data_IF_505685089192
#
_entry.id   IF_505685089192
#
_cell.length_a   1.000
_cell.length_b   1.000
_cell.length_c   1.000
_cell.angle_alpha   90.00
_cell.angle_beta   90.00
_cell.angle_gamma   90.00
#
_symmetry.space_group_name_H-M   'P 1'
#
loop_
_entity.id
_entity.type
_entity.pdbx_description
1 polymer ?
#
# COMPACT_ATOMS: atom_id res chain seq x y z
N UNK A 1 0.69 -33.97 -31.27
CA UNK A 1 1.02 -34.24 -29.69
C UNK A 1 0.33 -33.73 -28.58
N UNK A 2 0.34 -34.66 -27.98
CA UNK A 2 -0.73 -35.16 -26.85
C UNK A 2 -0.43 -34.13 -25.78
N UNK A 3 -1.70 -33.05 -25.68
CA UNK A 3 -1.79 -31.92 -24.59
C UNK A 3 -1.63 -32.48 -23.17
N UNK A 4 0.28 -32.82 -22.31
CA UNK A 4 -0.22 -33.19 -21.36
C UNK A 4 -0.65 -31.83 -20.63
N UNK A 5 -1.59 -32.11 -19.29
CA UNK A 5 -1.85 -31.28 -18.30
C UNK A 5 -0.61 -30.77 -17.72
N UNK A 6 -0.69 -29.50 -17.27
CA UNK A 6 0.39 -28.56 -16.42
C UNK A 6 0.28 -29.93 -15.32
N UNK A 7 0.81 -29.98 -14.62
CA UNK A 7 0.80 -30.95 -13.23
C UNK A 7 0.58 -30.16 -11.66
N UNK A 8 -0.31 -29.46 -12.37
CA UNK A 8 -1.15 -28.45 -11.18
C UNK A 8 -2.17 -28.61 -11.08
N UNK A 9 -2.26 -30.02 -9.45
CA UNK A 9 -3.23 -30.45 -9.07
C UNK A 9 -4.14 -29.54 -8.02
N UNK A 10 -5.24 -28.90 -8.58
CA UNK A 10 -6.11 -28.26 -7.73
C UNK A 10 -6.69 -29.16 -6.67
N UNK A 11 -6.79 -28.79 -5.32
CA UNK A 11 -7.58 -29.56 -4.38
C UNK A 11 -8.78 -29.89 -4.37
N UNK A 12 -9.55 -31.03 -4.69
CA UNK A 12 -10.73 -31.29 -4.81
C UNK A 12 -11.57 -30.54 -3.68
N UNK A 13 -12.69 -30.61 -4.20
CA UNK A 13 -13.93 -29.76 -3.76
C UNK A 13 -14.87 -30.83 -2.40
N UNK A 14 -14.20 -31.77 -2.04
CA UNK A 14 -14.45 -33.17 -0.79
C UNK A 14 -13.90 -32.52 0.43
N UNK A 15 -12.29 -31.75 -0.30
CA UNK A 15 -11.02 -31.68 0.81
C UNK A 15 -12.03 -30.53 1.81
N UNK A 16 -11.53 -30.85 3.34
CA UNK A 16 -11.61 -29.71 4.35
C UNK A 16 -11.46 -28.82 3.91
N UNK A 17 -12.52 -27.84 4.69
CA UNK A 17 -11.91 -26.01 4.06
C UNK A 17 -10.13 -25.32 4.66
N UNK A 18 -9.35 -26.36 5.57
CA UNK A 18 -8.62 -26.24 6.52
C UNK A 18 -7.19 -26.62 5.41
N UNK A 19 -7.51 -27.74 4.67
CA UNK A 19 -6.71 -28.64 3.66
C UNK A 19 -6.74 -27.16 2.47
N UNK A 20 -8.05 -26.99 2.04
CA UNK A 20 -7.71 -26.46 0.97
C UNK A 20 -7.27 -24.60 0.65
N UNK A 21 -7.32 -24.21 2.01
CA UNK A 21 -6.88 -23.03 2.86
C UNK A 21 -5.04 -22.83 2.76
N UNK A 22 -4.69 -23.98 3.33
CA UNK A 22 -3.21 -24.71 3.49
C UNK A 22 -2.87 -24.97 2.26
N UNK A 23 -3.46 -25.54 1.33
CA UNK A 23 -3.09 -26.22 -0.22
C UNK A 23 -2.76 -24.26 -0.83
N UNK A 24 -3.61 -23.42 -1.12
CA UNK A 24 -3.59 -21.73 -1.51
C UNK A 24 -2.37 -21.08 -0.75
N UNK A 25 -2.59 -21.03 0.89
CA UNK A 25 -0.95 -20.69 1.52
C UNK A 25 0.12 -21.14 1.27
N UNK A 26 0.24 -22.44 0.64
CA UNK A 26 1.43 -22.67 0.13
C UNK A 26 1.72 -22.44 -1.44
N UNK A 27 0.64 -22.65 -2.07
CA UNK A 27 1.28 -22.04 -3.48
C UNK A 27 1.27 -20.46 -3.46
N UNK A 28 0.51 -19.88 -2.90
CA UNK A 28 0.93 -18.32 -3.00
C UNK A 28 2.40 -17.77 -1.88
N UNK A 29 3.04 -19.16 -1.05
CA UNK A 29 3.79 -19.09 -0.39
C UNK A 29 5.22 -18.93 -1.63
N UNK A 30 5.16 -19.84 -1.86
CA UNK A 30 5.92 -20.52 -3.19
C UNK A 30 6.20 -19.28 -4.08
N UNK A 31 5.02 -18.48 -4.72
CA UNK A 31 4.68 -17.90 -5.77
C UNK A 31 5.34 -16.62 -5.28
N UNK A 32 4.67 -16.24 -3.82
CA UNK A 32 5.56 -15.14 -3.25
C UNK A 32 7.08 -15.13 -3.01
N UNK A 33 7.77 -16.51 -3.21
CA UNK A 33 9.31 -16.42 -3.06
C UNK A 33 9.74 -16.54 -4.10
N UNK A 34 9.06 -16.79 -5.49
CA UNK A 34 9.32 -16.90 -6.69
C UNK A 34 9.40 -15.85 -6.93
N UNK A 35 8.31 -14.78 -6.88
CA UNK A 35 8.15 -13.87 -7.85
C UNK A 35 7.73 -12.64 -6.89
N UNK A 36 7.67 -12.45 -5.99
CA UNK A 36 7.30 -11.00 -4.67
C UNK A 36 8.55 -10.80 -4.36
N UNK A 37 9.93 -11.63 -3.61
CA UNK A 37 11.14 -11.49 -2.84
C UNK A 37 11.98 -12.28 -3.92
N UNK A 38 12.89 -11.40 -4.64
CA UNK A 38 13.96 -12.27 -5.11
C UNK A 38 14.61 -12.56 -3.79
N UNK A 39 14.89 -13.33 -3.37
CA UNK A 39 15.40 -14.35 -2.21
C UNK A 39 16.81 -13.30 -1.57
N UNK A 40 17.52 -12.99 -2.53
CA UNK A 40 18.60 -11.87 -3.07
C UNK A 40 18.47 -10.66 -2.57
N UNK A 41 17.88 -10.44 -3.31
CA UNK A 41 17.13 -8.39 -2.58
C UNK A 41 16.78 -8.21 -1.45
N UNK A 42 16.38 -9.34 -0.42
CA UNK A 42 15.77 -9.40 0.71
C UNK A 42 16.70 -9.17 1.57
N UNK A 43 17.49 -9.91 1.44
CA UNK A 43 18.89 -10.37 2.03
C UNK A 43 20.13 -8.57 2.04
N UNK A 44 20.02 -8.04 0.48
CA UNK A 44 20.44 -7.04 -0.01
C UNK A 44 20.15 -6.10 0.97
N UNK A 45 18.74 -5.61 1.02
CA UNK A 45 18.20 -4.92 1.43
C UNK A 45 18.35 -4.82 3.39
N UNK A 46 18.57 -5.85 3.58
CA UNK A 46 18.95 -6.07 5.21
C UNK A 46 19.78 -5.76 5.59
N UNK A 47 21.04 -5.87 4.68
CA UNK A 47 22.21 -5.69 4.84
C UNK A 47 22.40 -4.14 4.64
N UNK A 48 21.79 -3.21 3.55
CA UNK A 48 21.70 -1.86 3.31
C UNK A 48 21.25 -1.11 4.45
N UNK A 49 20.10 -1.76 4.72
CA UNK A 49 19.60 -1.35 5.95
C UNK A 49 20.35 -1.59 6.99
N UNK A 50 20.93 -1.96 7.89
CA UNK A 50 21.74 -2.38 8.72
C UNK A 50 23.44 -1.22 8.30
N UNK A 51 23.84 -1.10 7.20
CA UNK A 51 24.69 -0.28 6.61
C UNK A 51 24.69 1.11 6.90
N UNK A 52 23.49 1.69 6.31
CA UNK A 52 22.92 2.87 6.78
C UNK A 52 22.31 3.28 7.69
N UNK A 53 21.99 2.15 9.05
CA UNK A 53 22.21 2.12 10.51
C UNK A 53 23.18 2.42 11.22
N UNK A 54 24.17 1.67 10.82
CA UNK A 54 25.74 1.60 11.06
C UNK A 54 26.33 2.94 11.10
N UNK A 55 25.96 4.06 9.74
CA UNK A 55 26.35 5.07 9.18
C UNK A 55 25.82 6.06 10.22
N UNK A 56 24.81 6.07 10.45
CA UNK A 56 23.80 7.14 11.36
C UNK A 56 24.39 7.03 12.90
N UNK A 57 24.81 5.98 13.37
CA UNK A 57 25.30 6.02 14.46
C UNK A 57 26.99 6.57 14.58
N UNK A 58 27.93 5.91 13.46
CA UNK A 58 29.04 6.20 13.54
C UNK A 58 29.57 8.05 12.68
N UNK A 59 28.34 8.43 12.20
CA UNK A 59 28.78 9.42 11.13
C UNK A 59 29.34 9.30 9.88
N UNK A 60 29.87 10.32 9.24
CA UNK A 60 30.21 10.12 7.70
C UNK A 60 31.38 11.15 7.76
N UNK A 61 32.72 10.32 7.04
CA UNK A 61 34.33 10.82 7.37
C UNK A 61 34.01 11.45 5.67
N UNK A 62 34.56 12.30 6.08
CA UNK A 62 35.36 13.45 4.24
C UNK A 62 36.28 11.94 3.96
N UNK A 63 35.93 12.17 2.57
CA UNK A 63 36.82 11.25 1.63
C UNK A 63 38.02 11.80 1.54
N UNK A 64 38.85 13.12 1.91
CA UNK A 64 39.87 13.79 1.69
C UNK A 64 40.55 13.85 2.83
N UNK A 65 39.93 14.36 3.90
CA UNK A 65 40.54 14.86 5.09
C UNK A 65 40.61 13.76 5.98
N UNK A 66 39.44 12.90 6.42
CA UNK A 66 38.79 12.07 7.17
C UNK A 66 38.37 12.64 8.66
N UNK A 67 38.14 13.81 8.51
CA UNK A 67 36.91 14.82 9.55
C UNK A 67 35.72 13.77 9.23
N UNK A 68 35.10 13.71 10.72
CA UNK A 68 33.77 13.07 10.91
C UNK A 68 32.78 14.24 11.30
N UNK A 69 31.70 13.78 10.26
CA UNK A 69 30.19 14.69 10.19
C UNK A 69 29.24 13.49 10.67
N UNK A 70 28.44 15.03 11.40
CA UNK A 70 26.73 14.03 12.01
C UNK A 70 26.18 13.62 10.88
N UNK A 71 25.60 13.90 10.08
CA UNK A 71 24.95 14.05 8.26
C UNK A 71 25.98 14.16 7.36
N UNK A 72 25.30 13.87 6.48
CA UNK A 72 26.04 13.39 5.47
C UNK A 72 26.07 14.70 4.29
N UNK A 73 24.96 15.45 4.43
CA UNK A 73 25.02 16.75 4.12
C UNK A 73 25.48 18.06 4.16
N UNK A 74 26.19 17.23 5.78
CA UNK A 74 27.57 18.46 6.37
C UNK A 74 28.88 17.75 5.85
N UNK A 75 29.01 16.81 5.71
CA UNK A 75 30.18 16.30 5.02
C UNK A 75 30.17 16.32 3.47
N UNK A 76 29.27 16.45 2.71
CA UNK A 76 29.51 16.88 1.12
C UNK A 76 29.45 18.42 1.01
N UNK A 77 29.08 19.34 1.76
CA UNK A 77 29.43 20.60 2.04
C UNK A 77 30.46 20.89 2.28
N UNK A 78 31.46 20.34 3.42
CA UNK A 78 32.65 20.57 3.37
C UNK A 78 33.55 20.26 2.38
N UNK A 79 33.07 19.05 1.51
CA UNK A 79 34.13 18.56 0.80
C UNK A 79 33.75 19.48 -0.40
N UNK A 80 32.95 20.37 -0.79
CA UNK A 80 32.73 21.20 -1.63
C UNK A 80 33.47 22.67 -0.90
N UNK A 81 33.73 22.67 -0.01
CA UNK A 81 34.22 24.12 0.43
C UNK A 81 35.36 23.86 0.47
N UNK A 82 35.97 22.96 1.08
CA UNK A 82 37.72 22.92 1.47
C UNK A 82 38.26 22.14 0.65
N UNK A 83 37.55 21.23 -0.35
CA UNK A 83 38.75 20.14 -1.59
C UNK A 83 37.56 20.46 -2.68
N UNK A 84 36.88 21.21 -3.07
CA UNK A 84 36.12 21.44 -4.31
C UNK A 84 35.87 20.50 -5.43
N UNK A 85 35.55 19.66 -4.26
CA UNK A 85 34.99 18.27 -4.79
C UNK A 85 33.24 18.02 -4.88
N UNK A 86 33.26 18.72 -6.52
CA UNK A 86 31.92 18.81 -6.81
C UNK A 86 31.56 17.18 -7.22
N UNK A 87 30.34 16.78 -6.40
CA UNK A 87 29.83 14.94 -7.10
C UNK A 87 29.60 15.01 -8.72
N UNK A 88 30.53 14.56 -9.11
CA UNK A 88 29.81 13.98 -10.49
C UNK A 88 29.86 11.89 -10.39
N UNK A 89 29.08 11.82 -11.09
CA UNK A 89 28.71 10.26 -11.64
C UNK A 89 27.80 9.55 -10.50
N UNK A 90 26.86 9.62 -10.48
CA UNK A 90 25.76 8.77 -10.74
C UNK A 90 24.78 9.24 -11.88
N UNK A 91 24.05 8.04 -11.99
CA UNK A 91 23.01 7.79 -13.22
C UNK A 91 22.29 8.98 -13.11
N UNK A 92 21.71 10.05 -14.27
CA UNK A 92 21.06 10.60 -14.38
C UNK A 92 19.38 10.74 -13.63
N UNK A 93 19.44 9.89 -13.54
CA UNK A 93 17.50 9.45 -12.96
C UNK A 93 17.42 9.35 -11.84
N UNK A 94 18.60 9.08 -10.31
CA UNK A 94 18.26 9.37 -9.11
C UNK A 94 18.49 10.79 -8.66
N UNK A 95 17.21 11.66 -8.24
CA UNK A 95 17.25 12.76 -7.75
C UNK A 95 18.47 12.32 -5.70
N UNK A 96 18.46 11.24 -5.64
CA UNK A 96 18.88 10.80 -4.77
C UNK A 96 20.31 10.41 -5.02
N UNK A 97 21.39 10.50 -3.81
CA UNK A 97 22.65 10.18 -3.77
C UNK A 97 22.48 8.36 -2.94
N UNK A 98 23.67 7.67 -3.31
CA UNK A 98 23.96 6.55 -2.85
C UNK A 98 23.80 6.21 -0.93
N UNK A 99 23.40 7.15 -0.71
CA UNK A 99 23.02 7.34 0.84
C UNK A 99 21.80 8.29 1.19
N UNK A 100 21.08 7.96 0.08
CA UNK A 100 19.25 8.56 -0.11
C UNK A 100 18.98 9.77 0.23
N UNK A 101 20.06 10.80 0.17
CA UNK A 101 19.76 12.25 0.28
C UNK A 101 19.57 12.98 -0.95
N UNK A 102 18.74 13.94 -1.18
CA UNK A 102 18.70 14.74 -2.02
C UNK A 102 19.50 15.17 -3.54
N UNK A 103 20.04 15.30 -4.27
CA UNK A 103 20.66 16.38 -5.26
C UNK A 103 20.46 17.52 -5.12
N UNK A 104 20.93 18.79 -5.43
CA UNK A 104 20.40 19.57 -6.07
C UNK A 104 20.92 19.62 -7.46
N UNK A 105 19.67 19.52 -8.39
CA UNK A 105 19.80 19.32 -9.47
C UNK A 105 20.56 20.39 -10.43
N UNK A 106 21.09 21.59 -9.90
CA UNK A 106 21.99 22.74 -10.48
C UNK A 106 23.32 22.02 -10.24
N UNK A 107 23.97 21.82 -11.63
CA UNK A 107 25.39 20.94 -11.57
C UNK A 107 26.52 21.73 -11.02
N UNK A 108 26.39 23.36 -10.79
CA UNK A 108 27.04 24.65 -9.95
C UNK A 108 26.68 24.23 -8.70
N UNK A 109 25.69 23.63 -8.27
CA UNK A 109 25.89 23.53 -6.59
C UNK A 109 26.40 22.50 -5.81
N UNK A 110 25.78 21.11 -6.49
CA UNK A 110 26.31 19.98 -5.57
C UNK A 110 25.92 19.47 -4.64
N UNK A 111 25.26 20.06 -3.92
CA UNK A 111 24.46 20.12 -2.65
C UNK A 111 23.83 18.59 -2.33
N UNK A 112 23.78 18.31 -1.38
CA UNK A 112 22.78 17.55 -0.34
C UNK A 112 21.71 17.93 0.40
N UNK A 113 20.77 17.06 0.40
CA UNK A 113 19.68 17.58 0.79
C UNK A 113 18.92 16.60 2.31
N UNK A 114 18.69 16.16 3.12
CA UNK A 114 18.13 15.13 3.68
C UNK A 114 16.82 15.17 3.43
N UNK A 115 15.76 15.95 3.60
CA UNK A 115 14.68 15.99 2.85
C UNK A 115 14.16 17.05 1.43
N UNK A 116 13.31 16.62 0.85
CA UNK A 116 12.66 17.24 -0.29
C UNK A 116 12.32 18.84 -0.08
N UNK A 117 11.82 18.72 0.92
CA UNK A 117 11.06 20.29 1.07
C UNK A 117 12.45 21.04 1.82
N UNK A 118 13.44 20.37 2.54
CA UNK A 118 14.67 20.99 2.46
C UNK A 118 15.88 21.67 1.22
N UNK A 119 15.71 21.10 -0.01
CA UNK A 119 16.05 21.12 -0.88
C UNK A 119 14.92 22.12 -1.30
N UNK A 120 14.02 21.76 -1.78
CA UNK A 120 13.13 22.95 -2.79
C UNK A 120 13.16 24.58 -2.14
N UNK A 121 13.43 24.63 -0.52
CA UNK A 121 13.47 25.93 0.20
C UNK A 121 15.12 26.25 -0.34
N UNK A 122 16.04 25.57 -0.70
CA UNK A 122 17.35 26.01 -1.03
C UNK A 122 17.39 26.26 -2.53
N UNK A 123 16.73 26.04 -3.36
CA UNK A 123 16.32 25.82 -4.84
C UNK A 123 15.72 27.40 -4.59
N UNK A 124 14.74 27.23 -4.04
CA UNK A 124 13.95 28.57 -4.34
C UNK A 124 14.62 29.97 -4.06
N UNK A 125 16.02 29.81 -2.82
CA UNK A 125 16.51 30.71 -2.38
C UNK A 125 17.82 31.17 -2.97
N UNK A 126 18.75 29.81 -3.54
CA UNK A 126 19.96 29.94 -3.77
C UNK A 126 19.98 30.13 -5.70
N UNK A 127 18.56 29.47 -6.32
CA UNK A 127 18.90 28.93 -7.73
C UNK A 127 17.59 29.90 -8.33
N UNK A 128 16.32 29.94 -8.22
CA UNK A 128 15.60 30.86 -8.41
C UNK A 128 14.20 29.79 -9.04
N UNK A 129 13.13 30.00 -9.32
CA UNK A 129 12.18 28.93 -9.73
C UNK A 129 12.74 27.83 -10.89
N UNK A 130 13.31 27.04 -10.75
CA UNK A 130 13.61 26.07 -11.93
C UNK A 130 12.33 25.15 -12.07
N UNK A 131 11.43 24.97 -13.13
CA UNK A 131 10.71 24.58 -13.69
C UNK A 131 11.38 22.94 -14.30
N UNK A 132 11.04 22.21 -13.76
CA UNK A 132 11.79 20.73 -14.21
C UNK A 132 11.35 20.72 -15.95
N UNK A 133 11.86 21.10 -16.70
CA UNK A 133 11.18 20.45 -18.20
C UNK A 133 12.46 19.14 -18.40
N UNK A 134 11.40 18.03 -18.17
CA UNK A 134 11.64 17.01 -18.32
C UNK A 134 12.27 16.81 -20.30
N UNK A 135 13.18 16.81 -20.69
CA UNK A 135 13.75 16.99 -21.87
C UNK A 135 14.20 15.68 -22.02
N UNK A 136 13.59 14.54 -23.10
CA UNK A 136 14.19 13.57 -23.46
C UNK A 136 15.35 13.64 -24.35
N UNK A 137 16.32 13.32 -24.01
CA UNK A 137 17.41 13.02 -25.09
C UNK A 137 18.60 11.57 -24.93
N UNK A 138 17.78 10.57 -25.74
CA UNK A 138 18.33 9.46 -26.16
C UNK A 138 20.20 9.60 -26.24
N UNK A 139 20.71 8.89 -25.14
CA UNK A 139 22.12 8.19 -25.61
C UNK A 139 22.18 6.74 -25.48
N UNK A 140 22.88 5.98 -26.26
CA UNK A 140 23.00 4.82 -26.58
C UNK A 140 23.82 4.62 -25.95
N UNK A 141 24.39 3.22 -25.34
CA UNK A 141 25.37 2.30 -25.13
C UNK A 141 25.19 1.35 -23.92
N UNK A 142 24.64 0.17 -24.40
CA UNK A 142 25.33 -1.19 -24.85
C UNK A 142 25.92 -1.39 -23.32
N UNK A 143 25.53 -2.18 -22.29
CA UNK A 143 25.26 -3.06 -21.88
C UNK A 143 24.57 -4.04 -21.53
N UNK A 144 24.62 -5.53 -21.54
CA UNK A 144 23.42 -6.14 -21.66
C UNK A 144 22.05 -6.60 -20.94
N UNK A 145 21.33 -5.01 -20.33
CA UNK A 145 20.15 -5.21 -19.84
C UNK A 145 19.09 -5.33 -20.85
N UNK A 146 18.09 -6.18 -20.01
CA UNK A 146 16.92 -6.44 -20.58
C UNK A 146 16.26 -5.44 -20.85
N UNK A 147 15.95 -4.85 -21.68
CA UNK A 147 14.96 -3.44 -21.73
C UNK A 147 14.02 -4.04 -21.16
N UNK A 148 13.12 -2.98 -20.14
CA UNK A 148 12.27 -2.90 -19.33
C UNK A 148 10.63 -3.05 -20.70
N UNK A 149 9.69 -3.78 -19.98
CA UNK A 149 8.60 -4.37 -20.61
C UNK A 149 7.73 -3.53 -19.83
N UNK A 150 7.03 -2.61 -19.88
CA UNK A 150 5.94 -1.15 -19.18
C UNK A 150 4.65 -1.87 -19.32
N UNK A 151 4.46 -2.90 -20.47
CA UNK A 151 2.93 -3.41 -20.53
C UNK A 151 2.98 -5.14 -19.98
N UNK A 152 3.98 -5.50 -19.45
CA UNK A 152 4.00 -6.78 -18.65
C UNK A 152 3.92 -6.12 -17.28
N UNK A 153 4.52 -5.36 -16.81
CA UNK A 153 5.08 -4.51 -15.64
C UNK A 153 3.25 -3.92 -15.31
N UNK A 154 2.50 -3.36 -16.19
CA UNK A 154 1.49 -3.08 -15.73
C UNK A 154 0.67 -3.93 -15.34
N UNK A 155 0.35 -5.13 -16.04
CA UNK A 155 -0.29 -5.81 -15.81
C UNK A 155 0.00 -7.00 -14.56
N UNK A 156 1.71 -6.98 -14.08
CA UNK A 156 2.42 -7.95 -13.38
C UNK A 156 1.77 -7.04 -11.91
N UNK A 157 1.45 -5.57 -12.39
CA UNK A 157 1.29 -4.89 -10.74
C UNK A 157 0.15 -5.17 -10.48
N UNK A 158 -0.96 -4.95 -11.50
CA UNK A 158 -2.67 -4.73 -11.87
C UNK A 158 -3.02 -5.99 -10.53
N UNK A 159 -2.36 -7.50 -11.27
CA UNK A 159 -2.53 -8.70 -10.90
C UNK A 159 -2.23 -8.68 -9.13
N UNK A 160 -1.07 -8.28 -9.24
CA UNK A 160 -0.46 -8.53 -7.36
C UNK A 160 -1.30 -7.65 -7.14
N UNK A 161 -1.78 -6.42 -7.53
CA UNK A 161 -2.33 -5.39 -6.04
C UNK A 161 -4.02 -5.92 -6.23
N UNK A 162 -4.66 -6.44 -7.64
CA UNK A 162 -5.87 -6.99 -7.04
C UNK A 162 -5.84 -8.17 -6.28
N UNK A 163 -5.04 -9.24 -6.50
CA UNK A 163 -4.89 -10.38 -5.51
C UNK A 163 -4.83 -10.37 -4.05
N UNK A 164 -3.99 -9.02 -3.77
CA UNK A 164 -3.97 -7.92 -2.74
C UNK A 164 -5.59 -7.74 -2.03
N UNK A 165 -6.22 -7.25 -2.84
CA UNK A 165 -7.62 -7.06 -2.32
C UNK A 165 -8.93 -7.84 -2.26
N UNK A 166 -8.34 -8.81 -3.05
CA UNK A 166 -9.37 -9.88 -3.12
C UNK A 166 -8.45 -10.92 -1.66
N UNK A 167 -7.84 -11.22 -1.15
CA UNK A 167 -7.40 -11.70 -0.02
C UNK A 167 -7.53 -10.67 1.56
N UNK A 168 -7.75 -9.47 1.34
CA UNK A 168 -8.57 -8.85 1.68
C UNK A 168 -10.16 -8.63 1.97
N UNK A 169 -10.63 -8.74 0.91
CA UNK A 169 -12.15 -8.87 0.61
C UNK A 169 -12.10 -10.61 1.09
N UNK A 170 -11.57 -11.49 1.42
CA UNK A 170 -11.79 -12.84 1.85
C UNK A 170 -12.02 -12.80 3.36
N UNK A 171 -10.44 -12.30 3.74
CA UNK A 171 -10.29 -12.44 5.27
C UNK A 171 -11.20 -11.50 5.85
N UNK A 172 -12.08 -10.53 4.96
CA UNK A 172 -13.16 -9.54 5.92
C UNK A 172 -14.17 -10.90 5.61
N UNK A 173 -14.63 -11.65 5.00
CA UNK A 173 -15.31 -12.68 4.95
C UNK A 173 -15.53 -13.76 5.38
N UNK A 174 -14.35 -14.18 5.55
CA UNK A 174 -14.54 -15.44 6.27
C UNK A 174 -14.04 -14.61 8.30
N UNK A 175 -14.11 -13.61 8.63
CA UNK A 175 -13.62 -13.35 9.72
C UNK A 175 -12.36 -12.85 10.49
N UNK A 176 -11.47 -13.61 9.69
CA UNK A 176 -10.06 -13.91 9.89
C UNK A 176 -8.81 -13.06 9.87
N UNK A 177 -9.34 -11.93 11.61
CA UNK A 177 -8.53 -11.12 12.23
C UNK A 177 -7.05 -10.90 11.77
N UNK A 178 -6.49 -12.99 12.21
CA UNK A 178 -4.87 -12.90 12.41
C UNK A 178 -4.25 -12.43 10.46
N UNK A 179 -5.07 -12.96 9.55
CA UNK A 179 -4.99 -12.68 8.14
C UNK A 179 -5.08 -11.38 8.11
N UNK A 180 -6.00 -10.56 8.43
CA UNK A 180 -5.65 -9.22 7.99
C UNK A 180 -4.66 -8.15 8.96
N UNK A 181 -4.16 -8.62 10.10
CA UNK A 181 -3.18 -7.73 10.57
C UNK A 181 -1.87 -8.10 9.45
N UNK A 182 -1.74 -9.24 8.82
CA UNK A 182 -0.53 -9.50 8.07
C UNK A 182 -1.05 -8.71 6.90
N UNK A 183 -2.26 -8.44 6.09
CA UNK A 183 -2.47 -7.86 4.64
C UNK A 183 -2.47 -6.49 6.02
N UNK A 184 -2.67 -5.77 6.41
CA UNK A 184 -2.78 -4.12 7.00
C UNK A 184 -1.12 -3.86 6.91
N UNK A 185 -0.28 -5.02 7.10
CA UNK A 185 1.31 -4.35 7.13
C UNK A 185 1.49 -4.00 5.81
N UNK A 186 1.18 -5.45 4.83
CA UNK A 186 1.56 -4.84 3.41
C UNK A 186 0.83 -3.60 2.93
N UNK A 187 -0.86 -3.53 3.31
CA UNK A 187 -1.30 -2.40 2.84
C UNK A 187 -0.70 -0.62 3.39
N UNK A 188 -0.33 -0.74 4.91
CA UNK A 188 0.66 0.71 5.56
C UNK A 188 1.55 0.16 4.50
N UNK A 189 2.24 0.21 3.53
CA UNK A 189 3.78 0.23 2.82
C UNK A 189 3.26 0.98 1.72
N UNK A 190 1.91 0.54 1.11
CA UNK A 190 1.28 0.95 -0.23
C UNK A 190 0.92 2.26 0.41
N UNK A 191 -0.12 2.42 1.54
CA UNK A 191 -0.27 4.08 1.91
C UNK A 191 0.63 4.97 2.40
N UNK A 192 1.67 4.49 2.66
CA UNK A 192 2.68 5.76 2.69
C UNK A 192 2.90 5.42 1.55
N UNK A 193 3.69 4.58 0.35
CA UNK A 193 4.06 4.98 -0.80
C UNK A 193 3.78 5.66 -1.95
N UNK A 194 1.87 5.85 -1.71
CA UNK A 194 1.52 6.67 -2.28
C UNK A 194 0.93 7.74 -1.64
N UNK A 195 0.99 8.26 -0.93
CA UNK A 195 0.97 9.57 -0.20
C UNK A 195 -0.56 9.60 0.13
N UNK A 196 -1.67 8.30 1.20
CA UNK A 196 -2.43 7.97 1.70
C UNK A 196 -2.48 8.44 2.94
N UNK A 197 -1.56 9.13 3.46
CA UNK A 197 -1.21 9.76 5.00
C UNK A 197 -2.05 9.31 6.35
N UNK A 198 -3.84 9.69 5.76
CA UNK A 198 -5.04 9.46 7.10
C UNK A 198 -4.81 7.70 6.97
N UNK A 199 -4.64 7.01 5.64
CA UNK A 199 -4.86 5.77 5.85
C UNK A 199 -3.53 5.13 6.42
N UNK A 200 -2.56 5.42 6.07
CA UNK A 200 -1.40 4.92 6.59
C UNK A 200 -0.98 5.21 8.01
N UNK A 201 -1.76 6.57 8.59
CA UNK A 201 -2.17 6.76 10.05
C UNK A 201 -2.74 5.53 10.55
N UNK A 202 -3.50 5.68 10.56
CA UNK A 202 -4.87 4.76 11.33
C UNK A 202 -4.54 3.54 11.10
N UNK A 203 -3.66 2.94 10.04
CA UNK A 203 -3.72 1.61 9.75
C UNK A 203 -2.07 1.14 10.96
N UNK A 204 -1.18 2.14 11.23
CA UNK A 204 -0.25 1.91 11.73
C UNK A 204 -0.72 2.23 13.23
N UNK A 205 -1.87 3.34 13.66
CA UNK A 205 -2.15 3.24 15.05
C UNK A 205 -3.16 2.18 15.18
N UNK A 206 -3.55 1.46 14.85
CA UNK A 206 -4.05 0.07 14.71
C UNK A 206 -3.18 -1.26 15.24
N UNK A 207 -1.65 -1.11 14.42
CA UNK A 207 -1.23 -2.31 14.38
C UNK A 207 -0.06 -2.04 15.61
N UNK A 208 -0.16 -0.73 15.91
CA UNK A 208 0.77 -0.26 17.11
C UNK A 208 0.19 -1.08 18.40
N UNK A 209 -1.64 -0.10 18.45
CA UNK A 209 -2.27 -0.93 19.25
C UNK A 209 -2.96 -2.70 19.72
N UNK A 210 -2.44 -3.18 19.12
CA UNK A 210 -2.60 -4.62 18.65
C UNK A 210 -1.44 -5.12 19.31
N UNK A 211 -0.33 -4.39 19.12
CA UNK A 211 0.99 -5.36 19.10
C UNK A 211 2.09 -4.89 20.58
N UNK A 212 1.53 -3.62 20.88
CA UNK A 212 2.13 -2.79 22.10
C UNK A 212 1.27 -2.06 22.85
N UNK A 213 0.72 -1.57 22.66
CA UNK A 213 -0.46 -0.47 23.79
C UNK A 213 -1.66 -1.60 24.57
N UNK A 214 -2.40 -2.64 23.85
CA UNK A 214 -3.28 -2.97 24.31
C UNK A 214 -2.69 -4.36 25.00
N UNK A 215 -3.63 -4.80 26.25
CA UNK A 215 -3.53 -6.07 26.70
C UNK A 215 -3.77 -7.23 25.55
N UNK A 216 -3.49 -8.74 25.99
CA UNK A 216 -4.21 -9.69 24.78
C UNK A 216 -5.34 -9.74 24.36
N UNK A 217 -5.97 -9.64 25.69
CA UNK A 217 -7.66 -9.92 25.82
C UNK A 217 -8.43 -8.38 24.89
N UNK A 218 -8.02 -7.15 25.35
CA UNK A 218 -8.26 -5.74 24.41
C UNK A 218 -8.01 -6.24 22.72
N UNK A 219 -6.62 -6.79 22.47
CA UNK A 219 -6.08 -6.85 21.19
C UNK A 219 -6.66 -8.16 20.10
N UNK A 220 -7.36 -8.34 21.35
CA UNK A 220 -7.76 -9.51 20.16
C UNK A 220 -9.68 -8.96 20.04
N UNK A 221 -10.22 -8.56 21.52
CA UNK A 221 -11.10 -7.87 21.19
C UNK A 221 -11.51 -7.06 20.10
N UNK A 222 -10.16 -6.20 20.05
CA UNK A 222 -9.73 -5.32 18.54
C UNK A 222 -10.08 -5.44 17.62
N UNK A 223 -9.38 -6.75 17.55
CA UNK A 223 -9.19 -7.29 15.95
C UNK A 223 -10.73 -8.38 15.49
N UNK A 224 -11.18 -9.07 16.66
CA UNK A 224 -12.34 -9.43 16.30
C UNK A 224 -13.38 -8.62 15.80
N UNK A 225 -13.68 -7.39 16.47
CA UNK A 225 -14.80 -6.68 16.29
C UNK A 225 -13.95 -5.86 14.96
N UNK A 226 -13.43 -6.03 13.89
CA UNK A 226 -13.16 -5.76 12.66
C UNK A 226 -13.80 -5.96 11.77
N UNK A 227 -14.66 -7.22 11.75
CA UNK A 227 -15.91 -7.83 11.31
C UNK A 227 -16.95 -7.48 12.33
N UNK A 228 -18.27 -7.46 10.89
CA UNK A 228 -19.69 -7.81 12.10
C UNK A 228 -20.81 -9.35 11.04
N UNK A 229 -21.30 -9.88 11.11
CA UNK A 229 -22.05 -10.86 11.10
C UNK A 229 -23.91 -10.71 11.45
N UNK A 230 -24.21 -9.64 10.54
CA UNK A 230 -25.58 -9.53 10.55
C UNK A 230 -26.52 -11.11 10.04
N UNK A 231 -25.72 -11.82 9.35
CA UNK A 231 -26.88 -13.13 9.35
C UNK A 231 -26.54 -14.17 9.67
N UNK A 232 -25.55 -14.14 10.47
CA UNK A 232 -25.20 -15.83 11.59
C UNK A 232 -24.70 -16.73 10.59
N UNK A 233 -24.20 -16.30 9.09
CA UNK A 233 -23.96 -17.52 8.75
C UNK A 233 -22.15 -17.76 7.92
N UNK A 234 -21.74 -18.56 7.51
CA UNK A 234 -20.44 -18.55 7.72
C UNK A 234 -20.00 -17.89 6.08
N UNK A 235 -18.73 -17.05 6.19
CA UNK A 235 -18.55 -16.28 4.65
C UNK A 235 -19.94 -15.21 4.72
N UNK A 236 -20.48 -14.88 5.97
CA UNK A 236 -21.31 -13.44 5.42
C UNK A 236 -20.89 -12.23 6.20
N UNK A 237 -19.77 -12.02 6.89
CA UNK A 237 -18.72 -10.68 7.65
C UNK A 237 -19.01 -9.98 6.57
N UNK A 238 -18.98 -8.78 7.27
CA UNK A 238 -18.82 -7.49 6.19
C UNK A 238 -17.84 -6.55 7.05
N UNK A 239 -16.59 -5.86 6.79
CA UNK A 239 -16.42 -4.87 7.65
C UNK A 239 -16.85 -4.28 9.07
N UNK A 240 -16.63 -3.78 10.06
CA UNK A 240 -17.16 -3.11 11.05
C UNK A 240 -17.71 -1.76 10.06
N UNK A 241 -16.62 -0.90 9.61
CA UNK A 241 -16.85 0.04 9.15
C UNK A 241 -17.93 0.35 8.16
N UNK A 242 -18.02 -0.66 7.16
CA UNK A 242 -19.12 -0.98 6.03
C UNK A 242 -20.78 -0.97 6.81
N UNK A 243 -20.71 -1.79 7.81
CA UNK A 243 -21.41 -1.95 9.16
C UNK A 243 -22.34 -0.47 8.97
N UNK A 244 -21.05 0.09 10.16
CA UNK A 244 -21.43 1.72 10.47
C UNK A 244 -21.76 2.67 9.48
N UNK A 245 -21.11 2.73 8.32
CA UNK A 245 -21.72 3.02 7.01
C UNK A 245 -23.13 2.62 6.84
N UNK A 246 -23.64 1.47 6.98
CA UNK A 246 -24.90 1.44 6.79
C UNK A 246 -25.83 1.64 7.98
N UNK A 247 -25.84 1.32 9.37
CA UNK A 247 -26.20 2.12 10.13
C UNK A 247 -26.60 3.80 10.14
N UNK A 248 -25.26 4.57 9.68
CA UNK A 248 -25.11 5.89 9.76
C UNK A 248 -25.77 6.44 8.64
N UNK A 249 -26.35 5.06 7.27
CA UNK A 249 -27.20 6.00 6.50
C UNK A 249 -28.51 5.98 6.74
N UNK A 250 -29.04 4.63 7.55
CA UNK A 250 -30.48 4.82 8.09
C UNK A 250 -30.71 5.94 8.73
N UNK A 251 -29.92 6.52 9.95
CA UNK A 251 -29.80 7.46 11.11
C UNK A 251 -29.96 8.72 9.91
N UNK A 252 -29.18 9.16 8.88
CA UNK A 252 -29.21 10.35 7.79
C UNK A 252 -30.73 10.12 7.34
N UNK A 253 -31.08 9.11 6.69
CA UNK A 253 -32.26 9.08 5.91
C UNK A 253 -33.34 9.37 7.12
N UNK A 254 -33.79 8.95 8.40
CA UNK A 254 -34.42 9.19 9.22
C UNK A 254 -34.29 11.02 10.15
N UNK A 255 -33.30 11.39 9.77
CA UNK A 255 -33.20 13.11 10.10
C UNK A 255 -33.60 13.55 9.23
N UNK A 256 -33.36 12.96 7.82
CA UNK A 256 -34.35 13.99 6.69
C UNK A 256 -35.43 14.01 6.84
N UNK A 257 -36.31 12.96 6.87
CA UNK A 257 -37.72 12.92 7.24
C UNK A 257 -38.31 13.99 8.40
N UNK A 258 -37.35 14.50 9.18
CA UNK A 258 -37.59 15.76 10.05
C UNK A 258 -37.75 17.13 9.73
N UNK A 259 -37.02 17.08 8.69
CA UNK A 259 -37.34 18.28 7.88
C UNK A 259 -37.11 19.78 8.66
N UNK A 260 -37.69 20.82 8.27
CA UNK A 260 -37.70 21.76 9.57
C UNK A 260 -37.75 21.71 11.09
N UNK A 261 -37.72 20.41 11.79
CA UNK A 261 -37.57 20.21 13.02
C UNK A 261 -36.88 19.10 13.16
N UNK A 262 -35.49 19.20 12.17
CA UNK A 262 -33.89 18.96 13.02
C UNK A 262 -33.63 20.11 14.14
N UNK A 263 -32.88 19.62 15.03
CA UNK A 263 -32.78 19.99 15.89
C UNK A 263 -31.29 18.57 16.64
N UNK A 264 -30.90 19.17 17.90
CA UNK A 264 -30.17 18.43 18.38
C UNK A 264 -30.70 17.47 19.39
N UNK A 265 -31.90 17.56 19.62
CA UNK A 265 -32.82 16.74 20.88
C UNK A 265 -33.45 15.56 19.89
N UNK A 266 -33.87 16.17 18.66
CA UNK A 266 -34.65 15.05 17.79
C UNK A 266 -33.81 14.45 17.07
N UNK A 267 -32.38 14.96 16.29
CA UNK A 267 -31.43 13.83 16.20
C UNK A 267 -30.74 12.34 17.30
N UNK A 268 -31.08 13.13 18.36
CA UNK A 268 -30.41 12.39 19.51
C UNK A 268 -31.56 11.42 19.80
N UNK A 269 -32.72 11.77 19.55
CA UNK A 269 -34.16 10.92 19.79
C UNK A 269 -33.87 9.43 18.92
N UNK A 270 -33.67 10.28 17.54
CA UNK A 270 -33.55 9.33 16.52
C UNK A 270 -32.23 8.64 16.60
N UNK A 271 -31.29 9.04 16.86
CA UNK A 271 -29.95 7.97 17.14
C UNK A 271 -30.36 6.79 18.26
N UNK A 272 -30.93 7.28 19.21
CA UNK A 272 -31.11 6.30 20.15
C UNK A 272 -32.13 5.14 19.86
N UNK A 273 -33.21 5.63 19.09
CA UNK A 273 -34.27 5.46 18.51
C UNK A 273 -33.88 4.06 17.06
N UNK A 274 -33.20 4.51 16.13
CA UNK A 274 -32.75 3.92 15.34
C UNK A 274 -32.38 2.33 14.78
N UNK A 275 -32.05 1.90 15.79
CA UNK A 275 -32.31 0.32 16.00
C UNK A 275 -33.43 -0.55 15.68
N UNK A 276 -34.53 0.07 16.91
CA UNK A 276 -35.68 -0.27 16.76
C UNK A 276 -36.51 0.10 15.75
N UNK A 277 -36.40 1.03 15.07
CA UNK A 277 -37.07 1.64 13.84
C UNK A 277 -36.54 0.46 12.72
N UNK A 278 -35.24 0.21 12.70
CA UNK A 278 -34.40 -0.53 12.02
C UNK A 278 -35.74 -1.98 11.79
N UNK A 279 -35.81 -2.80 13.14
CA UNK A 279 -36.27 -3.90 13.62
C UNK A 279 -37.68 -4.21 13.20
N UNK A 280 -38.65 -2.48 13.31
CA UNK A 280 -39.84 -2.57 13.21
C UNK A 280 -40.24 -2.44 11.62
N UNK A 281 -39.65 -1.79 10.78
CA UNK A 281 -39.45 -1.57 9.18
C UNK A 281 -38.97 -3.10 8.75
N UNK A 282 -38.08 -3.63 9.18
CA UNK A 282 -38.14 -5.19 8.89
C UNK A 282 -39.31 -6.26 9.43
N UNK A 283 -39.98 -6.07 10.12
CA UNK A 283 -41.45 -6.71 10.99
C UNK A 283 -42.08 -6.45 9.87
N UNK A 284 -42.18 -4.91 9.70
CA UNK A 284 -43.47 -4.15 8.75
C UNK A 284 -43.42 -5.15 7.23
N UNK A 285 -42.02 -4.79 6.90
CA UNK A 285 -41.83 -5.54 5.33
C UNK A 285 -42.15 -6.95 5.00
N UNK A 286 -41.60 -7.84 6.19
CA UNK A 286 -41.82 -9.24 6.44
C UNK A 286 -43.30 -9.22 6.18
N UNK A 287 -44.28 -8.84 7.16
CA UNK A 287 -45.80 -8.91 7.26
C UNK A 287 -46.12 -8.55 5.87
N UNK A 288 -45.85 -7.17 4.90
CA UNK A 288 -46.52 -6.64 4.17
C UNK A 288 -45.93 -7.76 2.90
N UNK A 289 -45.38 -8.74 3.13
CA UNK A 289 -44.60 -9.52 1.90
C UNK A 289 -43.62 -8.73 0.60
N UNK A 290 -43.64 -7.24 1.45
CA UNK A 290 -42.47 -6.77 0.65
C UNK A 290 -41.34 -7.26 0.28
N UNK A 291 -40.86 -8.20 -0.63
CA UNK A 291 -39.87 -8.81 -0.94
C UNK A 291 -39.18 -7.34 -1.01
N UNK A 292 -38.00 -7.44 -0.07
CA UNK A 292 -36.93 -6.36 -0.67
C UNK A 292 -36.87 -6.55 -2.04
N UNK A 293 -37.29 -5.70 -2.78
CA UNK A 293 -36.75 -5.96 -4.44
C UNK A 293 -35.26 -5.65 -3.90
N UNK A 294 -34.48 -6.72 -3.55
CA UNK A 294 -32.83 -6.83 -3.94
C UNK A 294 -33.01 -6.54 -5.78
N UNK A 295 -32.73 -4.97 -5.90
CA UNK A 295 -32.24 -4.60 -7.30
C UNK A 295 -30.80 -5.43 -6.69
N UNK A 296 -30.85 -6.94 -6.52
CA UNK A 296 -29.92 -7.80 -7.55
C UNK A 296 -30.59 -7.13 -8.74
N UNK A 297 -29.67 -6.44 -10.04
CA UNK A 297 -29.56 -6.54 -10.86
C UNK A 297 -29.12 -7.47 -11.25
N UNK A 298 -29.87 -8.38 -12.09
CA UNK A 298 -29.46 -10.06 -12.10
C UNK A 298 -27.90 -9.60 -12.37
N UNK A 299 -27.08 -10.45 -11.73
CA UNK A 299 -25.39 -9.58 -11.80
C UNK A 299 -25.43 -10.72 -13.39
N UNK A 300 -25.12 -9.89 -14.61
CA UNK A 300 -25.47 -10.74 -15.94
C UNK A 300 -24.68 -11.82 -15.50
N UNK A 301 -24.27 -12.70 -16.01
CA UNK A 301 -22.96 -13.95 -15.81
C UNK A 301 -21.95 -13.27 -16.23
N UNK A 302 -21.01 -12.87 -15.66
CA UNK A 302 -19.89 -11.96 -15.68
C UNK A 302 -19.25 -13.33 -16.67
N UNK A 303 -19.32 -14.65 -16.60
CA UNK A 303 -18.62 -15.84 -17.51
C UNK A 303 -18.28 -15.30 -19.37
N UNK A 304 -18.98 -14.44 -19.62
CA UNK A 304 -18.60 -13.71 -20.58
C UNK A 304 -18.04 -12.29 -20.73
N UNK A 305 -17.79 -11.42 -20.16
CA UNK A 305 -17.13 -10.49 -19.95
C UNK A 305 -15.81 -11.14 -19.81
N UNK A 306 -15.63 -11.92 -18.59
CA UNK A 306 -14.20 -12.54 -18.09
C UNK A 306 -13.39 -13.07 -19.31
N UNK A 307 -14.53 -14.38 -19.96
CA UNK A 307 -13.82 -15.05 -21.39
C UNK A 307 -13.18 -14.01 -22.01
N UNK A 308 -13.98 -12.72 -22.05
CA UNK A 308 -13.52 -11.74 -23.56
C UNK A 308 -11.59 -10.88 -22.73
N UNK A 309 -12.30 -10.57 -21.07
CA UNK A 309 -10.96 -9.71 -21.19
C UNK A 309 -9.74 -10.76 -21.17
N UNK A 310 -10.30 -12.47 -20.76
CA UNK A 310 -8.84 -12.80 -20.69
C UNK A 310 -8.24 -13.13 -21.89
N UNK A 311 -9.91 -13.63 -23.27
CA UNK A 311 -8.75 -13.73 -24.63
C UNK A 311 -8.19 -12.52 -25.12
N UNK A 312 -8.36 -11.51 -24.82
CA UNK A 312 -7.80 -10.04 -24.88
C UNK A 312 -6.51 -9.94 -24.36
N UNK A 313 -6.44 -10.24 -23.24
CA UNK A 313 -5.05 -10.54 -22.36
C UNK A 313 -4.45 -11.18 -23.14
N UNK A 314 -4.40 -12.49 -23.26
CA UNK A 314 -3.87 -13.92 -23.99
C UNK A 314 -3.73 -13.15 -25.64
N UNK A 315 -4.78 -12.52 -26.11
CA UNK A 315 -3.99 -12.06 -27.79
C UNK A 315 -2.88 -11.35 -28.07
N UNK A 316 -3.08 -10.11 -26.75
CA UNK A 316 -2.17 -9.03 -26.37
C UNK A 316 -0.86 -9.73 -25.61
N UNK A 317 -0.51 -11.09 -25.59
CA UNK A 317 0.42 -11.54 -25.17
C UNK A 317 1.53 -10.60 -23.77
N UNK A 318 0.42 -10.16 -23.04
CA UNK A 318 0.32 -9.29 -21.58
C UNK A 318 1.55 -9.84 -20.81
N UNK A 319 1.16 -10.98 -20.38
CA UNK A 319 1.84 -12.17 -19.62
C UNK A 319 3.20 -12.53 -19.78
N UNK A 320 3.52 -12.58 -20.90
CA UNK A 320 4.96 -12.93 -22.03
C UNK A 320 5.60 -11.58 -21.50
N UNK A 321 6.98 -11.88 -21.42
CA UNK A 321 8.03 -10.99 -21.22
C UNK A 321 8.26 -10.34 -22.59
N UNK A 322 8.18 -9.30 -23.49
CA UNK A 322 8.51 -8.77 -24.42
C UNK A 322 9.76 -7.52 -24.28
N UNK A 323 10.72 -7.49 -24.57
CA UNK A 323 11.48 -6.46 -24.13
C UNK A 323 11.50 -5.60 -24.87
N UNK A 324 11.44 -4.11 -24.16
CA UNK A 324 11.28 -3.09 -24.96
C UNK A 324 10.36 -2.75 -24.94
N UNK A 325 8.89 -3.29 -24.69
CA UNK A 325 7.68 -3.16 -25.00
C UNK A 325 7.02 -1.42 -24.33
N UNK A 326 6.48 -0.76 -24.92
CA UNK A 326 5.88 0.45 -24.50
C UNK A 326 5.04 0.37 -23.51
N UNK A 327 4.56 1.31 -22.55
CA UNK A 327 3.25 1.41 -21.49
C UNK A 327 2.53 1.77 -22.43
N UNK A 328 1.11 1.51 -21.61
CA UNK A 328 0.06 2.09 -21.80
C UNK A 328 -0.06 3.95 -21.97
N UNK A 329 -0.76 4.33 -22.98
CA UNK A 329 -0.52 6.14 -22.63
C UNK A 329 -0.87 6.61 -21.60
N UNK A 330 -1.55 5.73 -20.90
CA UNK A 330 -1.78 6.96 -19.58
C UNK A 330 -1.02 6.68 -18.42
N UNK A 331 -0.32 5.25 -18.63
CA UNK A 331 0.86 4.65 -17.71
C UNK A 331 2.05 4.20 -18.80
N UNK A 332 3.00 5.30 -19.35
CA UNK A 332 4.16 5.12 -20.29
C UNK A 332 4.99 4.23 -19.32
N UNK A 333 5.77 4.28 -18.47
CA UNK A 333 6.65 4.20 -17.56
C UNK A 333 5.90 3.67 -15.94
N UNK A 334 5.62 2.42 -16.11
CA UNK A 334 5.08 1.38 -15.21
C UNK A 334 5.85 0.59 -13.89
N UNK A 335 6.40 0.99 -13.13
CA UNK A 335 7.11 -0.20 -12.58
C UNK A 335 6.12 -1.77 -11.83
N UNK A 336 6.58 -2.83 -12.32
CA UNK A 336 6.56 -3.93 -11.50
C UNK A 336 6.26 -3.77 -10.31
N UNK A 337 6.78 -3.38 -9.54
CA UNK A 337 7.02 -2.97 -7.81
C UNK A 337 6.33 -1.84 -7.35
N UNK A 338 5.21 -2.34 -6.83
CA UNK A 338 4.28 -1.53 -5.91
C UNK A 338 4.68 -0.67 -4.67
N UNK A 339 5.68 -1.04 -4.55
CA UNK A 339 6.38 0.07 -3.27
C UNK A 339 7.42 0.35 -3.81
N UNK A 340 8.04 0.49 -5.37
CA UNK A 340 9.26 1.30 -5.82
C UNK A 340 9.38 2.74 -5.28
N UNK A 341 8.02 3.47 -4.87
CA UNK A 341 8.30 4.88 -4.39
C UNK A 341 8.55 5.07 -3.04
N UNK A 342 8.52 3.76 -2.50
CA UNK A 342 8.67 3.96 -1.19
C UNK A 342 10.18 4.16 -0.32
N UNK A 343 10.18 5.12 0.26
CA UNK A 343 11.13 5.83 0.63
C UNK A 343 11.39 5.31 2.32
N UNK A 344 11.95 4.12 2.44
CA UNK A 344 12.23 3.38 3.82
C UNK A 344 12.58 4.57 4.51
N UNK A 345 13.47 5.43 4.83
CA UNK A 345 14.37 6.38 5.51
C UNK A 345 12.88 7.42 6.37
N UNK A 346 12.32 7.92 5.02
CA UNK A 346 11.11 8.85 5.64
C UNK A 346 10.11 7.54 6.43
N UNK A 347 9.83 6.56 5.69
CA UNK A 347 9.11 5.83 5.92
C UNK A 347 9.50 5.41 8.21
N UNK A 348 10.46 4.97 8.04
CA UNK A 348 11.03 4.82 9.71
C UNK A 348 11.37 6.21 10.43
N UNK A 349 11.53 6.90 10.00
CA UNK A 349 11.69 8.75 10.51
C UNK A 349 10.24 8.46 11.23
N UNK A 350 9.32 8.90 9.99
CA UNK A 350 7.63 8.50 10.48
C UNK A 350 7.28 7.92 11.34
N UNK A 351 7.32 7.10 11.00
CA UNK A 351 6.86 5.67 12.08
C UNK A 351 7.27 5.98 13.60
N UNK A 352 8.67 6.18 13.72
CA UNK A 352 9.08 6.58 15.12
C UNK A 352 8.74 7.54 16.00
N UNK A 353 8.75 8.56 14.92
CA UNK A 353 7.89 10.04 15.53
C UNK A 353 6.40 9.83 16.02
N UNK A 354 5.71 9.15 15.26
CA UNK A 354 4.37 9.06 15.50
C UNK A 354 4.28 7.80 16.98
N UNK A 355 5.48 6.85 16.52
CA UNK A 355 5.65 5.86 18.28
C UNK A 355 6.02 7.29 19.36
N UNK A 356 6.56 7.71 19.16
CA UNK A 356 7.25 8.43 20.26
C UNK A 356 5.81 9.98 21.12
N UNK A 357 4.89 9.97 19.82
CA UNK A 357 4.11 10.73 20.24
C UNK A 357 2.75 10.27 21.08
N UNK A 358 2.88 8.96 20.62
CA UNK A 358 1.63 7.64 21.35
C UNK A 358 1.92 7.42 22.56
N UNK A 359 3.49 7.08 22.46
CA UNK A 359 4.11 6.65 24.17
C UNK A 359 3.12 7.72 25.00
N UNK A 360 3.68 9.05 24.92
CA UNK A 360 3.49 9.97 25.60
C UNK A 360 1.89 9.88 25.89
N UNK A 361 1.33 9.58 25.87
CA UNK A 361 -0.22 9.53 25.54
C UNK A 361 -0.86 8.26 26.62
N UNK A 362 0.18 7.04 25.79
CA UNK A 362 -0.65 5.88 26.53
C UNK A 362 0.64 5.41 27.79
N UNK A 363 1.67 5.90 28.29
CA UNK A 363 2.51 6.11 29.34
C UNK A 363 1.23 6.49 30.31
N UNK A 364 0.86 5.71 31.62
CA UNK A 364 0.01 6.32 32.80
C UNK A 364 1.01 4.94 33.62
#
# INVERSE_FOLDING_TARGET
>A
MEDVPSKFQLPLKSEGRLERRNWLHKVIREFLREFVFDTQESDEVIQEVNRLDRQQREGYTCRVCGRRYQGDAWRVRHEIKEHGLRVQDTPEEDTRNSLGYFKCPNVNCGLVFRTNATLKRHQQKEHGVIEIVSQAVSSKEKENESKEDYTFNYHKAKIRFGLLLADINDAIREGDGKRMLNLYKKALLLYKCYGHTKYAYSTLLFLTKVKAILSADKAESLIANKFCNTHGKPGKNISLDLFLEHRNNSVKSYTDLLGSNFGEESAQRIARSAGTMDEILTSVNADCKVSRQDKNRSSTDPTEAVKQVVADLLSSNVFVYTPGRDGYSSFPKISANLVHRLDYRDLYNWMKTRLNEWAKIYEH
#
